data_IF_357552692005
#
_entry.id   IF_357552692005
#
_cell.length_a   1.000
_cell.length_b   1.000
_cell.length_c   1.000
_cell.angle_alpha   90.00
_cell.angle_beta   90.00
_cell.angle_gamma   90.00
#
_symmetry.space_group_name_H-M   'P 1'
#
loop_
_entity.id
_entity.type
_entity.pdbx_description
1 polymer ?
#
# COMPACT_ATOMS: atom_id res chain seq x y z
N UNK A 1 14.36 -16.25 11.46
CA UNK A 1 14.33 -14.72 10.76
C UNK A 1 12.59 -14.28 10.60
N UNK A 2 12.25 -13.09 12.10
CA UNK A 2 11.28 -12.53 11.31
C UNK A 2 10.78 -11.65 10.91
N UNK A 3 10.00 -11.19 10.13
CA UNK A 3 10.21 -9.50 9.52
C UNK A 3 8.37 -8.78 9.76
N UNK A 4 9.02 -7.90 10.69
CA UNK A 4 7.80 -7.17 10.65
C UNK A 4 6.80 -6.39 9.56
N UNK A 5 5.78 -7.09 9.17
CA UNK A 5 4.77 -6.57 8.48
C UNK A 5 3.88 -5.26 8.56
N UNK A 6 3.71 -3.81 8.75
CA UNK A 6 2.92 -3.32 8.89
C UNK A 6 1.57 -3.19 7.66
N UNK A 7 0.52 -3.38 8.46
CA UNK A 7 -1.00 -2.88 7.78
C UNK A 7 -1.35 -1.79 8.09
N UNK A 8 -1.61 -1.31 6.64
CA UNK A 8 -2.00 0.18 6.41
C UNK A 8 -3.44 0.12 5.57
N UNK A 9 -4.25 1.05 5.73
CA UNK A 9 -5.45 0.99 4.66
C UNK A 9 -5.18 1.77 3.79
N UNK A 10 -5.54 1.74 2.52
CA UNK A 10 -5.21 1.99 0.99
C UNK A 10 -5.47 3.53 0.68
N UNK A 11 -6.51 3.88 1.58
CA UNK A 11 -7.29 5.21 1.64
C UNK A 11 -6.40 5.72 2.62
N UNK A 12 -5.10 5.49 3.60
CA UNK A 12 -4.21 6.11 4.52
C UNK A 12 -3.36 6.87 3.67
N UNK A 13 -3.02 8.11 3.50
CA UNK A 13 -1.86 9.09 3.09
C UNK A 13 -0.85 7.94 2.76
N UNK A 14 0.01 7.71 2.02
CA UNK A 14 1.33 7.15 1.82
C UNK A 14 2.45 8.25 2.60
N UNK A 15 3.02 7.95 3.75
CA UNK A 15 4.11 8.44 4.46
C UNK A 15 5.23 7.90 3.45
N UNK A 16 6.63 8.93 3.57
CA UNK A 16 8.08 8.85 2.85
C UNK A 16 8.61 7.97 3.16
N UNK A 17 8.27 7.32 5.06
CA UNK A 17 8.81 6.62 5.58
C UNK A 17 8.33 5.12 5.76
N UNK A 18 7.40 4.77 5.16
CA UNK A 18 7.13 2.98 4.97
C UNK A 18 7.57 2.36 4.04
N UNK A 19 8.67 2.48 3.68
CA UNK A 19 9.10 1.83 2.71
C UNK A 19 8.31 1.35 1.66
N UNK A 20 8.27 -0.10 0.85
CA UNK A 20 7.71 -0.12 -0.37
C UNK A 20 6.48 -0.60 -0.21
N UNK A 21 5.38 -0.55 -0.93
CA UNK A 21 3.88 -0.78 -0.69
C UNK A 21 3.41 -1.60 -1.55
N UNK A 22 3.29 -2.70 -1.35
CA UNK A 22 2.74 -4.28 -2.38
C UNK A 22 1.11 -4.26 -1.77
N UNK A 23 0.31 -4.28 -2.66
CA UNK A 23 -1.23 -4.98 -2.99
C UNK A 23 -0.95 -6.30 -3.06
N UNK A 24 -1.50 -6.75 -1.94
CA UNK A 24 -1.87 -8.50 -1.52
C UNK A 24 -3.19 -9.25 -1.79
N UNK A 25 -3.81 -8.23 -2.36
CA UNK A 25 -5.07 -8.48 -2.58
C UNK A 25 -5.60 -8.25 -4.51
N UNK A 26 -6.62 -8.82 -4.51
CA UNK A 26 -7.03 -8.84 -6.10
C UNK A 26 -8.31 -7.91 -6.12
N UNK A 27 -9.32 -7.20 -5.57
CA UNK A 27 -9.98 -6.59 -5.18
C UNK A 27 -9.15 -5.34 -5.13
N UNK A 28 -9.59 -4.35 -6.20
CA UNK A 28 -9.11 -2.93 -6.00
C UNK A 28 -10.20 -1.72 -5.56
N UNK A 29 -9.75 -1.24 -4.66
CA UNK A 29 -10.38 0.07 -4.18
C UNK A 29 -10.69 0.50 -4.87
N UNK A 30 -12.37 1.39 -4.29
CA UNK A 30 -12.93 1.94 -5.38
C UNK A 30 -12.58 3.19 -5.14
N UNK A 31 -12.74 4.21 -6.15
CA UNK A 31 -12.56 5.52 -5.45
C UNK A 31 -10.54 5.59 -5.64
N UNK A 32 -9.98 5.36 -5.50
CA UNK A 32 -9.00 4.69 -5.35
C UNK A 32 -7.59 5.11 -7.16
N UNK A 33 -7.14 5.98 -7.76
CA UNK A 33 -6.19 5.59 -8.75
C UNK A 33 -4.91 4.44 -8.31
N UNK A 34 -4.24 3.80 -9.59
CA UNK A 34 -2.75 2.91 -9.08
C UNK A 34 -1.72 4.35 -8.72
N UNK A 35 -1.79 5.58 -9.30
CA UNK A 35 -0.57 6.50 -8.99
C UNK A 35 -0.93 6.94 -7.63
N UNK A 36 -2.29 6.90 -7.07
CA UNK A 36 -2.54 7.60 -5.50
C UNK A 36 -1.98 6.41 -4.91
N UNK A 37 -2.10 5.32 -5.12
CA UNK A 37 -2.36 4.00 -4.41
C UNK A 37 -0.31 3.91 -3.87
N UNK A 38 0.62 4.58 -4.62
CA UNK A 38 1.70 4.54 -4.99
C UNK A 38 2.69 3.00 -4.63
N UNK A 39 2.09 2.10 -5.32
CA UNK A 39 2.72 0.75 -5.26
C UNK A 39 3.95 0.45 -5.83
N UNK A 40 4.77 -0.02 -5.27
CA UNK A 40 5.79 -0.62 -6.05
C UNK A 40 5.28 -1.34 -7.13
N UNK A 41 6.68 -1.30 -8.68
CA UNK A 41 6.01 -2.13 -9.54
C UNK A 41 6.31 -3.29 -9.59
#
# INVERSE_FOLDING_TARGET
>A
MAHTIRVRRVYDPSEPDNGSRVLVDRLWPRGVSKQRADLTP
#
